data_IF_349463012358
#
_entry.id   IF_349463012358
#
_cell.length_a   1.000
_cell.length_b   1.000
_cell.length_c   1.000
_cell.angle_alpha   90.00
_cell.angle_beta   90.00
_cell.angle_gamma   90.00
#
_symmetry.space_group_name_H-M   'P 1'
#
loop_
_entity.id
_entity.type
_entity.pdbx_description
1 polymer ?
#
# COMPACT_ATOMS: atom_id res chain seq x y z
N UNK A 1 18.79 -33.71 4.87
CA UNK A 1 18.06 -32.34 5.53
C UNK A 1 17.21 -32.13 5.36
N UNK A 2 16.04 -32.14 5.49
CA UNK A 2 14.49 -31.57 4.78
C UNK A 2 14.63 -30.35 5.37
N UNK A 3 14.87 -29.22 4.18
CA UNK A 3 14.75 -27.88 4.33
C UNK A 3 12.97 -27.57 4.62
N UNK A 4 12.95 -27.48 5.83
CA UNK A 4 11.31 -26.61 5.67
C UNK A 4 11.35 -25.83 5.69
N UNK A 5 10.46 -25.12 4.39
CA UNK A 5 9.90 -24.14 3.71
C UNK A 5 9.38 -23.25 5.05
N UNK A 6 10.17 -22.75 5.64
CA UNK A 6 9.24 -21.28 6.38
C UNK A 6 8.21 -20.90 5.45
N UNK A 7 7.10 -20.85 6.06
CA UNK A 7 6.01 -19.75 5.18
C UNK A 7 5.64 -17.90 6.22
N UNK A 8 5.48 -17.57 5.49
CA UNK A 8 5.75 -16.02 6.12
C UNK A 8 4.46 -16.32 7.08
N UNK A 9 4.32 -15.90 8.55
CA UNK A 9 3.05 -16.39 9.65
C UNK A 9 2.49 -14.51 9.78
N UNK A 10 3.17 -13.59 9.31
CA UNK A 10 2.37 -11.98 9.42
C UNK A 10 2.22 -12.15 7.72
N UNK A 11 2.70 -12.24 7.03
CA UNK A 11 1.88 -12.15 5.52
C UNK A 11 1.25 -13.77 4.97
N UNK A 12 -0.39 -13.15 4.89
CA UNK A 12 -1.17 -13.73 4.22
C UNK A 12 -1.31 -13.51 2.71
N UNK A 13 -2.09 -14.05 2.01
CA UNK A 13 -2.74 -14.38 1.02
C UNK A 13 -2.45 -12.84 0.16
N UNK A 14 -3.16 -12.19 1.26
CA UNK A 14 -3.34 -10.79 0.21
C UNK A 14 -2.79 -9.64 1.35
N UNK A 15 -1.84 -9.96 2.47
CA UNK A 15 -0.71 -9.37 3.31
C UNK A 15 -0.94 -9.10 4.25
N UNK A 16 -0.79 -8.37 5.30
CA UNK A 16 -0.92 -8.29 6.62
C UNK A 16 -2.27 -7.64 6.71
N UNK A 17 -2.95 -8.09 7.46
CA UNK A 17 -4.29 -7.87 7.88
C UNK A 17 -4.73 -8.38 9.32
N UNK A 18 -5.85 -7.58 9.86
CA UNK A 18 -6.25 -7.62 11.69
C UNK A 18 -7.49 -6.24 11.50
N UNK A 19 -7.80 -6.36 12.87
CA UNK A 19 -8.30 -5.35 13.58
C UNK A 19 -7.19 -4.25 13.26
N UNK A 20 -7.72 -2.89 13.23
CA UNK A 20 -6.78 -1.68 12.79
C UNK A 20 -6.67 -1.05 14.16
N UNK A 21 -5.57 -0.79 15.00
CA UNK A 21 -5.33 -0.96 16.04
C UNK A 21 -4.84 -2.39 17.24
N UNK A 22 -5.23 -3.56 16.45
CA UNK A 22 -4.60 -5.08 17.76
C UNK A 22 -3.45 -5.37 16.66
N UNK A 23 -2.54 -5.76 16.93
CA UNK A 23 -1.67 -6.92 16.73
C UNK A 23 -1.91 -7.56 15.77
N UNK A 24 -1.36 -7.41 13.87
CA UNK A 24 -0.35 -7.30 13.72
C UNK A 24 -0.22 -5.64 12.96
N UNK A 25 -1.55 -5.00 13.60
CA UNK A 25 -1.38 -3.83 13.20
C UNK A 25 -1.76 -2.54 13.60
N UNK A 26 -1.15 -3.07 15.06
CA UNK A 26 -1.18 -1.76 16.01
C UNK A 26 -0.11 -0.71 15.55
N UNK A 27 0.28 0.56 16.24
CA UNK A 27 1.11 1.41 15.47
C UNK A 27 2.26 1.20 15.63
N UNK A 28 2.94 0.38 16.82
CA UNK A 28 4.34 -0.04 16.59
C UNK A 28 4.72 -1.21 15.90
N UNK A 29 3.82 -2.10 15.40
CA UNK A 29 4.27 -2.99 14.39
C UNK A 29 4.08 -2.64 12.96
N UNK A 30 2.63 -1.53 12.92
CA UNK A 30 2.69 -0.54 11.57
C UNK A 30 4.56 0.30 10.92
N UNK A 31 5.11 0.51 12.03
CA UNK A 31 6.10 1.17 11.83
C UNK A 31 7.32 0.45 11.83
N UNK A 32 7.10 -0.49 12.64
CA UNK A 32 8.56 -1.74 11.91
C UNK A 32 8.25 -2.15 10.53
N UNK A 33 6.95 -2.40 10.31
CA UNK A 33 6.62 -2.93 8.74
C UNK A 33 7.12 -1.58 7.88
N UNK A 34 6.72 -0.78 7.96
CA UNK A 34 7.42 0.56 7.54
C UNK A 34 9.11 0.24 7.27
N UNK A 35 9.79 0.24 8.33
CA UNK A 35 11.30 0.47 8.58
C UNK A 35 11.59 -0.95 7.82
N UNK A 36 11.04 -2.05 7.75
CA UNK A 36 11.54 -3.19 7.31
C UNK A 36 11.84 -3.38 6.14
N UNK A 37 10.35 -2.86 5.21
CA UNK A 37 10.26 -2.50 3.79
C UNK A 37 11.10 -1.65 3.41
N UNK A 38 11.52 -0.56 4.25
CA UNK A 38 12.69 0.55 3.72
C UNK A 38 14.18 -0.22 3.73
N UNK A 39 14.77 -0.94 4.60
CA UNK A 39 15.83 -1.80 4.68
C UNK A 39 16.05 -2.94 4.03
N UNK A 40 14.64 -3.60 3.72
CA UNK A 40 14.85 -4.19 2.33
C UNK A 40 15.09 -3.94 0.64
N UNK A 41 14.26 -2.86 0.51
CA UNK A 41 14.41 -2.18 -0.48
C UNK A 41 15.95 -1.60 -0.69
N UNK A 42 16.45 -1.11 0.39
CA UNK A 42 17.67 -0.81 0.32
C UNK A 42 19.03 -1.66 -0.08
N UNK A 43 18.68 -2.79 0.18
CA UNK A 43 19.52 -4.00 -0.02
C UNK A 43 19.65 -4.71 -1.15
N UNK A 44 18.02 -4.49 -1.87
CA UNK A 44 17.72 -4.82 -3.00
C UNK A 44 17.53 -4.63 -4.62
N UNK A 45 17.57 -2.80 -4.23
CA UNK A 45 17.38 -2.13 -5.21
C UNK A 45 18.48 -0.83 -5.04
N UNK A 46 19.70 -0.99 -6.42
CA UNK A 46 20.54 -0.16 -6.36
C UNK A 46 20.29 1.47 -7.28
N UNK A 47 19.09 1.47 -7.66
CA UNK A 47 19.00 2.60 -8.24
C UNK A 47 18.59 3.99 -7.36
N UNK A 48 18.71 5.31 -7.25
CA UNK A 48 17.92 6.25 -6.67
C UNK A 48 17.57 7.07 -7.02
N UNK A 49 16.59 8.15 -6.58
CA UNK A 49 15.98 8.08 -4.98
C UNK A 49 15.17 6.50 -5.16
N UNK A 50 15.21 5.67 -4.13
CA UNK A 50 14.54 5.08 -3.49
C UNK A 50 13.13 5.76 -3.34
N UNK A 51 11.99 5.62 -3.87
CA UNK A 51 10.87 5.87 -3.73
C UNK A 51 9.97 5.17 -3.99
N UNK A 52 8.60 4.75 -3.18
CA UNK A 52 8.03 4.25 -3.01
C UNK A 52 6.12 4.55 -2.97
N UNK A 53 5.42 4.57 -4.06
CA UNK A 53 4.16 4.65 -3.74
C UNK A 53 3.38 4.18 -2.85
N UNK A 54 2.38 5.22 -2.00
CA UNK A 54 1.38 4.79 -1.24
C UNK A 54 0.25 4.91 -1.61
N UNK A 55 -0.82 4.03 -1.47
CA UNK A 55 -2.52 4.28 -1.83
C UNK A 55 -3.14 3.61 -0.59
N UNK A 56 -4.48 4.20 -0.17
CA UNK A 56 -5.02 3.97 0.99
C UNK A 56 -6.50 4.07 0.08
N UNK A 57 -7.70 3.08 1.13
CA UNK A 57 -8.55 2.95 1.27
C UNK A 57 -9.79 4.02 1.97
N UNK A 58 -11.34 4.08 1.89
CA UNK A 58 -11.53 4.99 2.87
C UNK A 58 -11.90 4.88 4.19
N UNK A 59 -11.21 3.39 5.20
CA UNK A 59 -11.22 3.43 6.11
C UNK A 59 -11.14 4.38 7.13
N UNK A 60 -11.62 4.87 8.17
CA UNK A 60 -11.34 5.68 8.86
C UNK A 60 -9.33 5.39 9.39
N UNK A 61 -9.55 4.00 9.90
CA UNK A 61 -7.68 3.82 10.00
C UNK A 61 -6.28 3.98 8.98
N UNK A 62 -7.38 4.45 8.03
CA UNK A 62 -6.14 3.82 6.86
C UNK A 62 -4.86 5.60 6.86
N UNK A 63 -5.73 6.44 7.27
CA UNK A 63 -5.07 7.52 7.02
C UNK A 63 -3.93 7.35 8.58
N UNK A 64 -3.80 6.94 9.46
CA UNK A 64 -2.82 6.90 10.13
C UNK A 64 -2.42 5.70 10.31
N UNK A 65 -2.75 4.84 9.59
CA UNK A 65 -1.78 3.71 9.11
C UNK A 65 -0.94 4.21 8.55
N UNK A 66 -1.20 4.79 7.14
CA UNK A 66 -0.62 4.75 6.06
C UNK A 66 0.68 6.55 6.18
N UNK A 67 0.81 7.03 7.54
CA UNK A 67 1.15 7.46 7.98
C UNK A 67 2.38 7.44 9.40
N UNK A 68 2.26 6.53 9.51
CA UNK A 68 2.83 5.55 10.34
C UNK A 68 3.90 4.66 9.51
N UNK A 69 3.26 4.30 8.59
CA UNK A 69 3.83 3.48 8.08
C UNK A 69 5.03 4.22 6.88
N UNK A 70 4.45 4.82 6.67
CA UNK A 70 5.50 6.08 6.02
C UNK A 70 6.53 6.99 6.75
N UNK A 71 6.13 7.22 7.68
CA UNK A 71 7.25 7.81 9.06
C UNK A 71 8.64 6.61 8.92
N UNK A 72 8.31 5.27 8.88
CA UNK A 72 9.22 3.94 8.98
C UNK A 72 9.90 4.14 7.46
N UNK A 73 9.06 4.27 6.55
CA UNK A 73 9.58 4.36 5.16
C UNK A 73 11.01 5.32 4.93
N UNK A 74 10.73 6.36 5.40
CA UNK A 74 11.19 7.68 5.55
C UNK A 74 12.35 7.60 6.49
N UNK A 75 12.38 6.81 7.56
CA UNK A 75 13.30 6.60 8.48
C UNK A 75 14.57 5.90 7.98
N UNK A 76 13.92 5.07 7.02
CA UNK A 76 15.09 3.86 5.97
C UNK A 76 15.70 4.65 4.96
N UNK A 77 15.61 6.19 4.64
CA UNK A 77 15.72 7.19 3.37
C UNK A 77 14.88 6.45 1.99
N UNK A 78 13.30 6.15 2.66
CA UNK A 78 12.69 5.45 1.44
C UNK A 78 11.85 7.05 0.87
N UNK A 79 11.53 7.27 0.02
CA UNK A 79 11.14 8.49 -0.20
C UNK A 79 9.00 7.85 -0.16
N UNK A 80 8.39 8.63 -0.32
CA UNK A 80 6.52 7.97 -0.48
C UNK A 80 6.31 9.53 -0.97
N UNK A 81 5.70 8.51 -2.33
CA UNK A 81 4.81 9.12 -3.36
C UNK A 81 3.10 8.37 -2.57
N UNK A 82 2.85 10.11 -1.93
CA UNK A 82 1.25 9.40 -1.61
C UNK A 82 0.39 10.13 -2.45
N UNK A 83 -0.50 8.75 -2.95
CA UNK A 83 -1.50 8.73 -4.10
C UNK A 83 -2.94 9.22 -3.07
N UNK A 84 -3.32 9.64 -2.01
CA UNK A 84 -4.56 9.34 -1.19
C UNK A 84 -5.16 7.89 -1.24
N UNK A 85 -6.42 8.34 -1.56
CA UNK A 85 -7.66 7.61 -1.88
C UNK A 85 -7.29 6.86 -3.37
N UNK A 86 -7.27 5.80 -3.51
CA UNK A 86 -7.22 5.15 -4.60
C UNK A 86 -6.79 3.47 -4.60
N UNK A 87 -7.85 2.88 -5.65
CA UNK A 87 -7.63 1.48 -5.39
C UNK A 87 -7.02 0.90 -5.69
N UNK A 88 -6.77 -0.27 -5.05
CA UNK A 88 -5.29 -1.18 -5.38
C UNK A 88 -4.83 -1.23 -6.42
N UNK A 89 -5.67 -1.63 -7.15
CA UNK A 89 -5.26 -1.72 -9.35
C UNK A 89 -4.54 -0.31 -9.44
N UNK A 90 -5.06 0.76 -9.19
CA UNK A 90 -4.35 2.16 -9.13
C UNK A 90 -2.42 2.02 -8.97
N UNK A 91 -2.85 1.23 -7.38
CA UNK A 91 -0.92 1.85 -6.97
C UNK A 91 -0.14 0.66 -7.74
N UNK A 92 -0.82 -0.98 -7.93
CA UNK A 92 0.03 -1.51 -8.77
C UNK A 92 -0.06 -0.89 -10.16
N UNK A 93 -0.37 -0.38 -10.92
CA UNK A 93 -0.22 0.54 -12.16
C UNK A 93 0.80 1.33 -12.13
N UNK A 94 0.81 2.26 -11.14
CA UNK A 94 0.91 3.48 -10.35
C UNK A 94 2.73 2.74 -10.47
N UNK A 95 3.15 1.84 -9.47
CA UNK A 95 4.30 1.52 -9.05
C UNK A 95 4.99 0.72 -10.51
N UNK A 96 4.12 -0.18 -11.39
CA UNK A 96 5.09 -0.18 -12.55
C UNK A 96 5.43 0.99 -13.70
N UNK A 97 4.18 1.66 -13.83
CA UNK A 97 4.55 2.81 -14.57
C UNK A 97 5.38 4.05 -14.30
N UNK A 98 5.54 4.09 -13.21
CA UNK A 98 6.29 5.35 -12.79
C UNK A 98 8.05 4.77 -12.40
N UNK A 99 7.77 3.47 -12.75
CA UNK A 99 9.42 2.82 -12.04
C UNK A 99 9.56 2.62 -10.31
N UNK A 100 8.33 2.96 -9.95
CA UNK A 100 8.80 3.33 -8.28
C UNK A 100 9.36 1.74 -7.48
N UNK A 101 9.87 1.57 -6.27
CA UNK A 101 10.53 0.35 -5.86
C UNK A 101 9.72 -0.79 -5.28
N UNK A 102 8.39 -0.05 -4.60
CA UNK A 102 7.69 -0.96 -4.52
C UNK A 102 6.00 -0.35 -4.67
N UNK A 103 4.92 -1.00 -4.76
CA UNK A 103 3.49 -0.29 -4.31
C UNK A 103 3.12 -0.39 -2.74
N UNK A 104 2.58 0.14 -2.10
CA UNK A 104 1.74 -0.38 -0.54
C UNK A 104 0.56 0.65 -1.40
N UNK A 105 -0.46 -0.65 -0.31
CA UNK A 105 -1.91 -0.19 -0.41
C UNK A 105 -1.97 -0.66 1.08
N UNK A 106 -2.87 0.19 2.10
CA UNK A 106 -3.34 0.35 3.14
C UNK A 106 -4.79 0.12 2.65
N UNK A 107 -5.45 -1.24 3.11
CA UNK A 107 -7.19 -1.54 2.88
C UNK A 107 -7.26 -2.60 3.35
N UNK A 108 -8.28 -3.10 3.79
CA UNK A 108 -8.77 -4.89 4.03
C UNK A 108 -10.01 -5.44 2.74
N UNK A 109 -9.75 -4.22 1.80
CA UNK A 109 -10.57 -4.42 0.54
C UNK A 109 -12.14 -4.65 1.33
N UNK A 110 -12.96 -5.57 0.91
CA UNK A 110 -14.24 -5.67 1.66
C UNK A 110 -14.65 -6.53 2.81
N UNK A 111 -13.52 -6.46 4.16
CA UNK A 111 -13.87 -7.19 5.40
C UNK A 111 -14.75 -6.44 5.92
N UNK A 112 -15.09 -6.02 7.13
CA UNK A 112 -15.78 -5.22 7.87
C UNK A 112 -15.03 -4.07 8.40
N UNK A 113 -15.41 -2.68 8.99
CA UNK A 113 -15.18 -1.42 8.87
C UNK A 113 -13.66 -1.39 9.66
N UNK A 114 -14.02 -2.48 10.67
CA UNK A 114 -12.59 -2.56 11.93
C UNK A 114 -11.71 -3.00 11.61
N UNK A 115 -12.04 -3.55 10.22
CA UNK A 115 -10.43 -4.56 9.95
C UNK A 115 -9.35 -3.50 8.93
N UNK A 116 -8.21 -3.96 9.15
CA UNK A 116 -7.26 -3.05 7.66
C UNK A 116 -6.72 -4.36 7.14
N UNK A 117 -5.38 -3.39 6.43
CA UNK A 117 -4.67 -4.26 6.16
C UNK A 117 -3.48 -3.26 5.21
N UNK A 118 -2.34 -4.38 5.04
CA UNK A 118 -1.10 -3.42 4.54
C UNK A 118 -0.62 -4.85 3.72
N UNK A 119 -0.67 -3.76 2.09
CA UNK A 119 0.13 -5.04 0.90
C UNK A 119 0.80 -4.18 0.34
N UNK A 120 2.16 -5.08 0.22
CA UNK A 120 3.16 -4.53 -0.57
C UNK A 120 3.28 -5.52 -1.72
N UNK A 121 3.27 -4.54 -2.81
CA UNK A 121 2.95 -5.03 -4.48
C UNK A 121 4.96 -4.09 -4.94
N UNK A 122 5.88 -5.51 -5.76
CA UNK A 122 6.47 -5.11 -6.44
C UNK A 122 6.59 -3.96 -7.15
N UNK A 123 8.01 -3.54 -7.57
CA UNK A 123 8.07 -2.73 -9.04
C UNK A 123 7.51 -3.09 -9.69
N UNK A 124 6.74 -4.76 -10.60
CA UNK A 124 6.09 -4.62 -11.89
C UNK A 124 4.55 -4.70 -11.24
N UNK A 125 4.24 -4.26 -10.16
CA UNK A 125 2.89 -3.83 -10.09
C UNK A 125 2.21 -5.34 -9.23
N UNK A 126 2.78 -6.60 -9.17
CA UNK A 126 2.58 -7.74 -8.56
C UNK A 126 2.79 -8.13 -6.85
N UNK A 127 2.15 -9.05 -6.33
CA UNK A 127 2.53 -9.35 -5.27
C UNK A 127 4.25 -9.54 -5.07
N UNK A 128 4.67 -9.41 -4.17
CA UNK A 128 5.69 -10.04 -3.41
C UNK A 128 6.13 -11.30 -3.63
N UNK A 129 7.07 -12.06 -4.06
CA UNK A 129 7.42 -13.67 -4.00
C UNK A 129 7.43 -13.77 -2.06
N UNK A 130 6.84 -14.85 -2.05
CA UNK A 130 7.21 -15.44 -0.60
C UNK A 130 7.94 -15.27 -0.06
N UNK A 131 9.64 -15.75 -0.74
CA UNK A 131 10.78 -15.36 -0.43
C UNK A 131 10.93 -13.99 0.31
N UNK A 132 10.18 -13.12 -0.09
CA UNK A 132 10.36 -11.50 -0.37
C UNK A 132 9.54 -11.12 1.25
N UNK A 133 8.62 -11.60 0.93
CA UNK A 133 7.53 -11.35 2.04
C UNK A 133 8.07 -11.92 3.28
N UNK A 134 8.88 -13.06 3.56
CA UNK A 134 9.50 -13.93 4.49
C UNK A 134 10.70 -13.01 4.74
N UNK A 135 11.69 -12.33 4.23
CA UNK A 135 12.62 -11.51 4.35
C UNK A 135 12.07 -10.42 5.29
N UNK A 136 11.39 -9.77 4.78
CA UNK A 136 10.72 -9.04 5.58
C UNK A 136 10.31 -8.75 6.63
N UNK A 137 9.41 -9.73 6.76
CA UNK A 137 8.54 -10.72 7.95
C UNK A 137 10.19 -10.51 9.25
N UNK A 138 11.12 -11.35 8.23
CA UNK A 138 12.10 -11.73 9.44
C UNK A 138 12.50 -10.51 10.52
N UNK A 139 13.17 -8.65 9.08
CA UNK A 139 13.56 -7.84 9.67
C UNK A 139 12.27 -7.09 10.56
N UNK A 140 11.16 -7.40 10.26
CA UNK A 140 10.04 -7.02 11.61
C UNK A 140 10.23 -7.21 12.54
N UNK A 141 10.32 -8.60 12.90
CA UNK A 141 10.72 -9.47 14.45
C UNK A 141 12.36 -8.87 14.83
N UNK A 142 13.04 -7.81 14.10
CA UNK A 142 14.59 -8.03 14.48
C UNK A 142 14.61 -5.92 14.81
N UNK A 143 13.67 -5.41 14.33
CA UNK A 143 13.74 -3.98 14.38
C UNK A 143 12.76 -3.99 15.95
N UNK A 144 14.09 -2.72 16.75
CA UNK A 144 13.79 -2.26 17.81
C UNK A 144 13.60 -1.12 17.75
N UNK A 145 12.24 -1.00 18.33
CA UNK A 145 11.89 0.81 18.68
C UNK A 145 12.03 1.42 19.44
N UNK A 146 13.12 2.02 19.56
CA UNK A 146 13.47 3.07 20.38
C UNK A 146 12.11 4.21 20.33
N UNK A 147 11.26 3.75 21.08
CA UNK A 147 10.55 5.51 20.74
C UNK A 147 10.88 6.24 21.99
N UNK A 148 10.69 7.44 22.24
CA UNK A 148 10.92 8.92 23.03
C UNK A 148 10.79 8.29 24.07
N UNK A 149 9.94 7.64 24.79
CA UNK A 149 9.60 7.39 26.06
C UNK A 149 9.05 6.28 26.05
N UNK A 150 8.93 5.25 27.45
CA UNK A 150 7.86 4.47 27.44
C UNK A 150 6.32 4.51 27.13
N UNK A 151 5.61 3.37 26.13
CA UNK A 151 4.14 4.26 26.08
C UNK A 151 4.06 5.49 24.86
N UNK A 152 5.20 6.10 24.65
CA UNK A 152 4.75 6.97 23.51
C UNK A 152 4.58 6.57 22.10
N UNK A 153 3.48 7.34 21.60
CA UNK A 153 2.56 6.95 20.11
C UNK A 153 4.22 6.64 19.28
N UNK A 154 3.92 5.83 18.13
CA UNK A 154 5.05 6.21 17.33
C UNK A 154 4.72 7.38 16.34
N UNK A 155 5.59 7.87 15.82
CA UNK A 155 5.97 8.98 14.74
C UNK A 155 5.18 8.85 13.98
N UNK A 156 4.26 9.37 13.10
CA UNK A 156 3.59 9.94 11.85
C UNK A 156 4.28 10.45 10.76
N UNK A 157 4.43 10.21 9.67
CA UNK A 157 4.53 11.13 8.51
C UNK A 157 3.51 12.48 8.24
N UNK A 158 4.10 13.37 7.60
CA UNK A 158 3.23 14.54 7.03
C UNK A 158 2.98 13.95 5.40
N UNK A 159 1.76 13.39 5.31
CA UNK A 159 1.86 13.06 3.65
C UNK A 159 1.01 14.38 2.96
N UNK A 160 1.31 14.15 1.62
CA UNK A 160 0.52 15.43 0.54
C UNK A 160 0.43 14.68 -0.36
N UNK A 161 -0.99 14.36 -0.65
CA UNK A 161 -1.51 13.89 -1.99
C UNK A 161 -1.15 14.54 -3.62
N UNK A 162 -0.56 13.33 -4.00
CA UNK A 162 0.02 13.92 -5.51
C UNK A 162 -0.97 13.77 -5.95
N UNK A 163 -2.14 14.66 -7.05
CA UNK A 163 -2.99 14.58 -7.30
C UNK A 163 -2.99 14.10 -8.67
N UNK A 164 -1.54 14.21 -9.58
CA UNK A 164 -1.45 13.91 -10.62
C UNK A 164 -0.96 12.25 -11.22
N UNK A 165 -1.11 11.23 -9.79
CA UNK A 165 -0.56 9.76 -9.96
C UNK A 165 -2.26 9.45 -10.11
N UNK A 166 -3.42 10.26 -9.61
CA UNK A 166 -5.01 9.50 -9.72
C UNK A 166 -4.74 10.06 -11.27
N UNK A 167 -4.60 11.14 -11.81
CA UNK A 167 -5.12 11.65 -13.36
C UNK A 167 -4.59 10.41 -14.01
N UNK A 168 -2.89 9.84 -13.92
CA UNK A 168 -2.29 8.91 -14.57
C UNK A 168 -2.98 7.85 -14.69
N UNK A 169 -3.53 7.19 -13.39
CA UNK A 169 -4.69 6.16 -13.66
C UNK A 169 -5.87 6.06 -14.38
N UNK A 170 -6.70 7.51 -14.49
CA UNK A 170 -7.60 7.61 -15.22
C UNK A 170 -7.13 7.59 -16.78
N UNK A 171 -6.31 8.61 -16.88
CA UNK A 171 -5.89 8.79 -18.09
C UNK A 171 -5.52 7.27 -18.89
N UNK A 172 -4.69 6.14 -18.10
CA UNK A 172 -4.64 4.71 -18.61
C UNK A 172 -6.05 4.39 -19.08
N UNK A 173 -6.88 4.24 -17.96
CA UNK A 173 -7.76 3.47 -17.39
C UNK A 173 -9.18 3.86 -18.99
N UNK A 174 -8.83 5.59 -19.22
CA UNK A 174 -9.92 5.91 -20.47
C UNK A 174 -9.26 5.26 -22.00
N UNK A 175 -7.89 5.05 -22.07
CA UNK A 175 -7.00 5.01 -23.34
C UNK A 175 -7.33 3.35 -23.40
N UNK A 176 -7.68 2.50 -22.56
CA UNK A 176 -7.83 1.08 -22.37
C UNK A 176 -9.74 1.10 -23.23
N UNK A 177 -10.33 2.16 -23.37
CA UNK A 177 -11.82 2.31 -23.82
C UNK A 177 -11.75 2.35 -25.44
N UNK A 178 -11.77 0.96 -26.16
CA UNK A 178 -11.64 1.36 -27.93
C UNK A 178 -12.75 2.17 -28.41
N UNK A 179 -12.20 3.15 -29.33
CA UNK A 179 -12.56 4.16 -29.76
C UNK A 179 -14.23 3.61 -30.94
N UNK A 180 -15.68 4.05 -30.10
CA UNK A 180 -16.65 4.06 -31.05
C UNK A 180 -17.41 2.67 -30.48
N UNK A 181 -17.02 2.55 -29.11
CA UNK A 181 -17.79 1.65 -28.22
C UNK A 181 -18.50 2.24 -27.93
N UNK A 182 -20.33 1.25 -28.55
CA UNK A 182 -21.57 2.21 -28.42
C UNK A 182 -22.04 1.93 -27.03
N UNK A 183 -21.73 2.62 -25.82
CA UNK A 183 -22.05 2.52 -24.70
C UNK A 183 -23.32 3.54 -24.16
N UNK A 184 -23.95 4.17 -25.08
CA UNK A 184 -25.07 5.11 -25.23
C UNK A 184 -26.81 4.28 -25.29
N UNK A 185 -26.12 2.97 -25.65
CA UNK A 185 -27.82 2.40 -25.60
C UNK A 185 -27.63 1.46 -23.84
N UNK A 186 -26.78 1.30 -23.14
CA UNK A 186 -26.42 0.90 -21.83
C UNK A 186 -27.61 2.34 -20.50
N UNK A 187 -27.97 1.71 -19.89
CA UNK A 187 -28.09 2.24 -18.71
C UNK A 187 -27.47 1.48 -17.15
N UNK A 188 -26.29 2.16 -16.97
CA UNK A 188 -25.35 1.18 -15.46
C UNK A 188 -26.04 2.23 -14.48
N UNK A 189 -25.97 1.34 -13.52
CA UNK A 189 -25.91 1.59 -11.87
C UNK A 189 -24.59 1.25 -11.51
N UNK A 190 -24.17 1.82 -10.91
CA UNK A 190 -22.41 1.51 -10.10
C UNK A 190 -22.49 1.99 -8.72
N UNK A 191 -22.51 0.98 -7.59
CA UNK A 191 -22.73 1.14 -6.72
C UNK A 191 -20.87 0.89 -5.83
N UNK A 192 -20.23 1.76 -5.33
CA UNK A 192 -19.30 1.58 -5.11
C UNK A 192 -18.83 1.52 -3.38
N UNK A 193 -20.07 1.21 -2.89
CA UNK A 193 -19.99 0.64 -1.45
C UNK A 193 -19.42 1.86 -0.43
N UNK A 194 -18.97 2.87 -1.08
CA UNK A 194 -18.33 3.59 -0.36
C UNK A 194 -16.37 3.65 -0.73
N UNK A 195 -16.12 2.70 -1.34
CA UNK A 195 -14.66 2.07 -1.75
C UNK A 195 -13.72 2.70 -2.14
N UNK A 196 -12.38 2.73 -2.66
CA UNK A 196 -11.43 3.91 -3.13
C UNK A 196 -11.74 4.00 -4.70
N UNK A 197 -12.75 3.28 -5.27
CA UNK A 197 -13.02 3.32 -6.39
C UNK A 197 -14.04 4.54 -7.37
N UNK A 198 -14.37 4.84 -6.07
CA UNK A 198 -15.73 5.89 -5.97
C UNK A 198 -14.97 7.39 -6.61
N UNK A 199 -13.81 7.88 -6.18
CA UNK A 199 -12.90 9.07 -7.27
C UNK A 199 -12.82 8.15 -8.81
N UNK A 200 -12.69 7.37 -9.19
CA UNK A 200 -11.95 6.67 -10.49
C UNK A 200 -13.49 7.08 -11.04
N UNK A 201 -14.11 6.31 -11.12
CA UNK A 201 -15.16 5.97 -11.01
C UNK A 201 -16.31 7.29 -11.55
N UNK A 202 -16.34 8.31 -10.82
CA UNK A 202 -16.67 9.69 -11.01
C UNK A 202 -16.23 10.31 -12.08
N UNK A 203 -14.87 10.13 -12.14
CA UNK A 203 -13.80 10.84 -13.28
C UNK A 203 -13.89 10.57 -14.68
N UNK A 204 -14.21 8.96 -14.80
CA UNK A 204 -14.38 8.24 -15.66
C UNK A 204 -15.94 8.98 -16.44
N UNK A 205 -16.84 9.25 -15.51
CA UNK A 205 -18.50 9.27 -15.83
C UNK A 205 -18.38 10.63 -16.60
N UNK A 206 -17.68 11.76 -16.68
CA UNK A 206 -17.45 12.95 -17.00
C UNK A 206 -17.45 13.26 -18.27
#
# INVERSE_FOLDING_TARGET
>A
MNVVSEKPQLFGTDGVRGVAGEYPLDRPTVLRIGRALGSFLRSAVSHRPLQVVLGEDTRESSVWMSRTLAAGLLSKGVEVAYAGVIPTPAVAYLARHHGFAAGVVVSASHNPYEDNGIKILSSSGTKLAEAQELEIERAIGAEELELEAPGSEPPEATLAVIPKLLDDYVEFLTDLVPSGMPLAKYRLVVDCANGAALRVLSLIHI
#
